data_IF_074223754768
#
_entry.id   IF_074223754768
#
_cell.length_a   1.000
_cell.length_b   1.000
_cell.length_c   1.000
_cell.angle_alpha   90.00
_cell.angle_beta   90.00
_cell.angle_gamma   90.00
#
_symmetry.space_group_name_H-M   'P 1'
#
loop_
_entity.id
_entity.type
_entity.pdbx_description
1 polymer ?
#
# COMPACT_ATOMS: atom_id res chain seq x y z
N UNK A 1 3.84 3.97 -15.25
CA UNK A 1 3.53 2.52 -14.82
C UNK A 1 2.96 1.94 -15.50
N UNK A 2 1.84 1.97 -16.05
CA UNK A 2 0.92 1.41 -17.23
C UNK A 2 0.91 1.86 -18.72
N UNK A 3 1.22 2.72 -18.72
CA UNK A 3 1.32 2.67 -20.53
C UNK A 3 2.86 2.88 -20.59
N UNK A 4 3.86 2.23 -19.26
CA UNK A 4 5.63 2.52 -20.04
C UNK A 4 5.31 1.72 -21.39
N UNK A 5 6.72 2.07 -22.28
CA UNK A 5 6.82 1.05 -23.33
C UNK A 5 8.04 0.00 -22.82
N UNK A 6 7.97 -1.12 -22.99
CA UNK A 6 9.55 -1.85 -22.99
C UNK A 6 10.61 -1.28 -23.03
N UNK A 7 10.95 -1.39 -21.42
CA UNK A 7 12.19 -0.98 -21.62
C UNK A 7 13.33 -1.85 -22.42
N UNK A 8 14.24 -1.15 -23.18
CA UNK A 8 15.47 -2.20 -23.85
C UNK A 8 15.75 -3.21 -23.78
N UNK A 9 15.67 -4.29 -24.01
CA UNK A 9 16.91 -5.68 -23.49
C UNK A 9 18.21 -5.84 -23.44
N UNK A 10 18.77 -4.91 -22.63
CA UNK A 10 20.38 -4.74 -22.99
C UNK A 10 21.05 -4.57 -21.56
N UNK A 11 20.62 -5.14 -20.61
CA UNK A 11 20.68 -5.22 -19.25
C UNK A 11 21.44 -6.35 -19.26
N UNK A 12 22.66 -6.63 -18.63
CA UNK A 12 22.86 -7.84 -17.98
C UNK A 12 22.88 -8.49 -16.69
N UNK A 13 21.60 -9.74 -17.19
CA UNK A 13 20.86 -10.09 -16.07
C UNK A 13 20.19 -11.53 -16.74
N UNK A 14 19.05 -11.71 -15.58
CA UNK A 14 18.52 -13.20 -16.22
C UNK A 14 17.44 -12.37 -16.87
N UNK A 15 16.70 -13.01 -18.06
CA UNK A 15 15.86 -12.98 -18.70
C UNK A 15 14.62 -12.35 -18.30
N UNK A 16 14.04 -11.30 -18.61
CA UNK A 16 12.95 -10.74 -17.95
C UNK A 16 12.00 -11.81 -18.14
N UNK A 17 11.35 -12.10 -17.19
CA UNK A 17 9.82 -12.99 -16.92
C UNK A 17 8.65 -12.45 -16.87
N UNK A 18 7.79 -11.69 -17.98
CA UNK A 18 6.45 -11.52 -17.38
C UNK A 18 5.83 -11.44 -16.16
N UNK A 19 5.77 -10.69 -15.17
CA UNK A 19 5.00 -10.80 -13.63
C UNK A 19 3.38 -10.68 -13.89
N UNK A 20 3.16 -12.16 -14.07
CA UNK A 20 1.68 -11.80 -13.89
C UNK A 20 1.04 -12.59 -12.31
N UNK A 21 0.75 -11.26 -11.15
CA UNK A 21 -0.38 -11.26 -10.25
C UNK A 21 -1.09 -12.25 -9.96
N UNK A 22 -2.42 -13.23 -11.05
CA UNK A 22 -2.84 -14.38 -10.74
C UNK A 22 -1.74 -15.49 -10.62
N UNK A 23 -1.00 -15.67 -11.65
CA UNK A 23 -0.16 -16.47 -11.72
C UNK A 23 0.71 -17.21 -10.54
N UNK A 24 1.04 -15.72 -10.03
CA UNK A 24 1.71 -16.34 -8.94
C UNK A 24 1.25 -16.73 -7.52
N UNK A 25 -0.29 -16.32 -7.73
CA UNK A 25 -1.30 -16.49 -6.52
C UNK A 25 -1.19 -18.19 -6.27
N UNK A 26 -1.72 -18.78 -7.70
CA UNK A 26 -1.77 -19.97 -8.23
C UNK A 26 -0.48 -20.55 -7.90
N UNK A 27 0.65 -20.51 -8.27
CA UNK A 27 2.08 -21.15 -7.74
C UNK A 27 2.12 -21.13 -6.28
N UNK A 28 1.75 -19.93 -5.31
CA UNK A 28 2.01 -19.88 -3.98
C UNK A 28 0.60 -21.09 -3.57
N UNK A 29 -0.59 -20.96 -3.93
CA UNK A 29 -1.38 -21.88 -3.02
C UNK A 29 -0.89 -23.43 -3.62
N UNK A 30 -0.69 -23.84 -4.64
CA UNK A 30 0.42 -24.90 -5.37
C UNK A 30 1.59 -25.13 -3.97
N UNK A 31 2.15 -24.53 -3.84
CA UNK A 31 3.32 -24.54 -3.34
C UNK A 31 3.11 -24.51 -1.86
N UNK A 32 2.54 -24.02 -1.24
CA UNK A 32 1.96 -23.63 0.54
C UNK A 32 0.45 -24.57 1.00
N UNK A 33 0.08 -25.09 -0.18
CA UNK A 33 -1.23 -25.53 0.37
C UNK A 33 -2.56 -24.89 0.26
N UNK A 34 -3.43 -25.18 0.99
CA UNK A 34 -4.76 -24.38 1.13
C UNK A 34 -4.07 -23.20 2.04
N UNK A 35 -4.81 -22.07 2.22
CA UNK A 35 -4.65 -20.49 3.29
C UNK A 35 -3.14 -20.45 3.68
N UNK A 36 -2.18 -21.44 2.94
CA UNK A 36 -0.47 -21.12 2.96
C UNK A 36 -0.23 -19.76 2.94
N UNK A 37 -0.81 -18.77 1.62
CA UNK A 37 -0.88 -17.75 1.21
C UNK A 37 -1.33 -16.63 1.93
N UNK A 38 -2.98 -17.47 2.62
CA UNK A 38 -3.40 -16.22 3.76
C UNK A 38 -2.87 -16.07 4.67
N UNK A 39 -2.42 -17.23 5.28
CA UNK A 39 -1.59 -17.15 6.97
C UNK A 39 -0.23 -16.21 7.07
N UNK A 40 0.52 -16.48 5.63
CA UNK A 40 1.75 -15.38 5.21
C UNK A 40 1.63 -14.38 5.06
N UNK A 41 0.45 -13.68 4.70
CA UNK A 41 0.01 -12.99 3.90
C UNK A 41 -0.78 -12.01 5.45
N UNK A 42 -1.11 -12.20 6.04
CA UNK A 42 -1.75 -11.84 7.57
C UNK A 42 -0.47 -11.40 8.34
N UNK A 43 0.23 -12.50 8.84
CA UNK A 43 1.64 -12.60 9.20
C UNK A 43 2.43 -11.20 8.82
N UNK A 44 3.01 -11.14 7.41
CA UNK A 44 3.61 -9.41 6.71
C UNK A 44 2.96 -8.93 7.05
N UNK A 45 1.47 -8.57 6.88
CA UNK A 45 0.76 -7.26 7.49
C UNK A 45 1.08 -6.93 8.64
N UNK A 46 0.56 -7.61 9.57
CA UNK A 46 0.83 -7.25 10.89
C UNK A 46 2.22 -6.91 11.35
N UNK A 47 3.21 -7.49 11.07
CA UNK A 47 4.56 -6.88 10.71
C UNK A 47 4.63 -5.74 10.52
N UNK A 48 4.41 -5.45 9.31
CA UNK A 48 4.01 -3.87 8.27
C UNK A 48 3.47 -3.22 9.09
N UNK A 49 2.44 -3.33 10.01
CA UNK A 49 1.17 -2.50 10.73
C UNK A 49 2.15 -2.00 11.84
N UNK A 50 2.78 -3.32 12.24
CA UNK A 50 3.63 -2.86 13.31
C UNK A 50 4.79 -1.76 13.21
N UNK A 51 5.44 -1.70 11.84
CA UNK A 51 6.42 -1.58 11.71
C UNK A 51 6.43 0.20 11.26
N UNK A 52 5.14 0.23 10.85
CA UNK A 52 4.47 1.38 10.17
C UNK A 52 4.29 2.90 11.09
N UNK A 53 4.05 2.48 12.15
CA UNK A 53 3.94 3.27 13.67
C UNK A 53 5.25 4.05 14.25
N UNK A 54 6.38 3.06 13.76
CA UNK A 54 7.30 3.82 13.84
C UNK A 54 8.10 5.22 13.36
N UNK A 55 7.15 5.27 12.46
CA UNK A 55 7.54 6.62 11.71
C UNK A 55 5.89 7.41 11.14
N UNK A 56 5.27 6.71 11.12
CA UNK A 56 3.73 7.31 10.76
C UNK A 56 2.51 7.41 11.85
N UNK A 57 2.25 8.78 11.98
CA UNK A 57 1.48 9.34 13.48
C UNK A 57 0.20 9.33 12.98
N UNK A 58 -0.58 8.63 13.14
CA UNK A 58 -2.24 8.99 12.78
C UNK A 58 -2.84 9.97 13.52
N UNK A 59 -3.31 10.58 12.83
CA UNK A 59 -4.22 12.18 12.79
C UNK A 59 -5.84 11.57 12.66
N UNK A 60 -6.47 11.94 13.55
CA UNK A 60 -7.92 11.55 13.76
C UNK A 60 -8.67 13.24 13.46
N UNK A 61 -9.68 13.09 12.92
CA UNK A 61 -10.60 14.27 12.39
C UNK A 61 -11.97 14.32 12.53
N UNK A 62 -12.86 14.91 12.69
CA UNK A 62 -14.61 14.67 12.87
C UNK A 62 -15.19 16.21 12.20
N UNK A 63 -16.10 15.60 11.23
CA UNK A 63 -16.94 17.02 10.57
C UNK A 63 -16.84 17.33 9.41
N UNK A 64 -17.70 17.81 8.50
CA UNK A 64 -17.31 18.49 7.04
C UNK A 64 -15.77 19.59 7.22
N UNK A 65 -16.01 20.58 8.07
CA UNK A 65 -15.10 21.54 7.98
C UNK A 65 -13.45 20.95 8.22
N UNK A 66 -13.15 19.60 9.12
CA UNK A 66 -12.34 19.20 9.02
C UNK A 66 -11.80 18.18 7.92
N UNK A 67 -12.45 18.23 7.03
CA UNK A 67 -12.55 17.45 5.55
C UNK A 67 -12.02 18.22 4.87
N UNK A 68 -12.71 19.20 5.14
CA UNK A 68 -12.26 20.55 3.99
C UNK A 68 -10.69 21.34 4.19
N UNK A 69 -10.56 21.44 5.51
CA UNK A 69 -8.74 21.64 5.80
C UNK A 69 -8.36 20.41 5.50
N UNK A 70 -8.47 19.82 6.33
CA UNK A 70 -7.35 18.22 5.26
C UNK A 70 -6.91 17.84 3.90
N UNK A 71 -8.31 18.09 3.22
CA UNK A 71 -8.29 18.36 1.93
C UNK A 71 -6.89 18.97 0.92
N UNK A 72 -7.76 20.27 1.77
CA UNK A 72 -7.07 21.67 1.13
C UNK A 72 -5.28 21.66 1.33
N UNK A 73 -4.85 21.06 2.64
CA UNK A 73 -3.69 20.61 2.83
C UNK A 73 -2.92 19.62 1.94
N UNK A 74 -3.86 18.34 1.93
CA UNK A 74 -2.97 17.27 0.99
C UNK A 74 -2.95 17.90 -0.60
N UNK A 75 -3.88 18.56 -1.33
CA UNK A 75 -4.51 19.33 -2.01
C UNK A 75 -2.64 20.28 -2.60
N UNK A 76 -2.68 21.02 -2.00
CA UNK A 76 -1.52 21.96 -1.59
C UNK A 76 -0.10 21.22 -1.75
N UNK A 77 0.04 20.30 -0.93
CA UNK A 77 1.72 19.67 -0.78
C UNK A 77 1.63 20.34 0.76
N UNK A 78 0.86 20.69 1.71
CA UNK A 78 1.21 21.07 2.67
C UNK A 78 1.30 20.26 4.02
N UNK A 79 1.16 19.08 3.88
CA UNK A 79 0.98 17.89 5.19
C UNK A 79 2.17 17.48 4.85
N UNK A 80 2.77 17.04 5.85
CA UNK A 80 3.79 16.21 6.59
C UNK A 80 3.52 14.54 6.00
N UNK A 81 4.31 14.19 5.55
CA UNK A 81 4.11 12.69 4.92
C UNK A 81 4.31 11.77 5.88
N UNK A 82 4.39 12.17 6.98
CA UNK A 82 4.38 10.99 8.12
C UNK A 82 3.20 11.37 9.31
N UNK A 83 2.49 11.79 8.53
CA UNK A 83 1.57 12.06 8.98
C UNK A 83 -0.11 11.11 8.32
N UNK A 84 -0.91 10.15 8.96
CA UNK A 84 -1.41 9.50 7.90
C UNK A 84 -2.98 9.99 8.85
N UNK A 85 -4.03 10.75 8.15
CA UNK A 85 -5.23 11.15 8.40
C UNK A 85 -6.59 10.25 8.01
N UNK A 86 -7.10 10.43 9.18
CA UNK A 86 -8.09 9.53 9.38
C UNK A 86 -9.53 10.58 9.71
N UNK A 87 -10.63 10.78 8.87
CA UNK A 87 -10.94 11.59 9.10
C UNK A 87 -13.21 10.98 9.08
N UNK A 88 -13.75 11.39 9.84
CA UNK A 88 -15.37 10.74 10.05
C UNK A 88 -16.40 11.87 9.54
N UNK A 89 -17.39 11.42 8.93
CA UNK A 89 -18.11 12.99 8.50
C UNK A 89 -18.97 13.02 9.85
N UNK A 90 -18.82 12.09 10.80
CA UNK A 90 -19.96 11.98 12.41
C UNK A 90 -18.90 12.52 13.59
N UNK A 91 -19.59 13.93 13.99
CA UNK A 91 -19.35 14.17 15.07
C UNK A 91 -19.67 12.55 15.92
N UNK A 92 -18.54 12.51 16.98
CA UNK A 92 -18.55 11.64 18.28
C UNK A 92 -18.66 12.20 19.37
#
# INVERSE_FOLDING_TARGET
HWEAPPRPQTLAGPQPEFFFAPGRIVKRTQDWGPGGLQERLGGAWHAFADWSETWMTIRHHAGEAALEKVYLEVLNGDLDPSEGHVITLWDR
#
